data_IF_510098729615
#
_entry.id   IF_510098729615
#
_cell.length_a   1.000
_cell.length_b   1.000
_cell.length_c   1.000
_cell.angle_alpha   90.00
_cell.angle_beta   90.00
_cell.angle_gamma   90.00
#
_symmetry.space_group_name_H-M   'P 1'
#
loop_
_entity.id
_entity.type
_entity.pdbx_description
1 polymer ?
#
# COMPACT_ATOMS: atom_id res chain seq x y z
N UNK A 1 -8.66 16.09 -12.10
CA UNK A 1 -7.98 17.27 -11.18
C UNK A 1 -7.70 16.19 -10.08
N UNK A 2 -8.41 15.15 -9.53
CA UNK A 2 -8.12 14.61 -8.53
C UNK A 2 -6.61 13.48 -8.87
N UNK A 3 -6.82 12.95 -9.95
CA UNK A 3 -5.29 12.16 -10.46
C UNK A 3 -4.37 13.42 -10.33
N UNK A 4 -4.31 14.54 -11.04
CA UNK A 4 -3.20 15.24 -10.60
C UNK A 4 -2.94 15.49 -9.17
N UNK A 5 -4.39 16.15 -8.51
CA UNK A 5 -3.94 16.16 -6.64
C UNK A 5 -3.05 15.01 -6.06
N UNK A 6 -3.37 13.73 -6.37
CA UNK A 6 -2.45 12.76 -5.75
C UNK A 6 -1.12 12.73 -6.89
N UNK A 7 -0.89 13.36 -7.89
CA UNK A 7 0.49 13.58 -8.48
C UNK A 7 1.31 14.19 -7.81
N UNK A 8 0.82 15.45 -7.32
CA UNK A 8 1.11 16.48 -7.20
C UNK A 8 1.74 16.02 -5.59
N UNK A 9 0.85 15.62 -4.62
CA UNK A 9 0.95 15.09 -3.33
C UNK A 9 2.00 14.41 -3.69
N UNK A 10 2.45 13.15 -4.69
CA UNK A 10 3.84 12.36 -4.50
C UNK A 10 4.76 12.88 -4.88
N UNK A 11 4.91 14.21 -5.78
CA UNK A 11 5.97 15.10 -5.98
C UNK A 11 6.19 15.59 -4.68
N UNK A 12 5.46 16.28 -4.07
CA UNK A 12 5.71 17.46 -3.25
C UNK A 12 6.24 16.03 -1.55
N UNK A 13 5.93 14.91 -1.57
CA UNK A 13 5.47 14.38 0.01
C UNK A 13 6.87 12.97 -0.39
N UNK A 14 7.50 12.56 -1.47
CA UNK A 14 7.94 11.42 -1.77
C UNK A 14 8.88 11.39 -2.86
N UNK A 15 9.42 13.23 -3.52
CA UNK A 15 9.78 13.60 -4.93
C UNK A 15 9.71 12.60 -6.00
N UNK A 16 8.67 11.90 -5.87
CA UNK A 16 8.05 11.00 -7.08
C UNK A 16 7.30 11.37 -7.96
N UNK A 17 7.84 11.58 -9.29
CA UNK A 17 6.96 11.73 -10.53
C UNK A 17 5.96 10.57 -11.13
N UNK A 18 4.47 10.92 -11.23
CA UNK A 18 3.58 10.52 -11.90
C UNK A 18 3.13 10.94 -12.42
N UNK A 19 2.52 10.46 -13.81
CA UNK A 19 1.49 10.90 -14.57
C UNK A 19 -0.01 10.78 -14.62
N UNK A 20 -0.44 11.97 -13.84
CA UNK A 20 -1.96 12.32 -14.05
C UNK A 20 -2.80 11.10 -14.88
N UNK A 21 -1.93 11.26 -16.35
CA UNK A 21 -3.45 11.11 -17.09
C UNK A 21 -3.29 9.11 -17.50
N UNK A 22 -2.54 8.68 -16.61
CA UNK A 22 -2.56 7.31 -17.38
C UNK A 22 -1.35 6.22 -16.09
N UNK A 23 -1.17 6.93 -14.68
CA UNK A 23 -0.34 5.75 -14.36
C UNK A 23 -1.06 6.35 -12.23
N UNK A 24 -2.05 6.70 -12.10
CA UNK A 24 -3.82 6.62 -10.96
C UNK A 24 -4.51 6.53 -11.77
N UNK A 25 -4.65 5.49 -10.59
CA UNK A 25 -6.52 5.08 -10.93
C UNK A 25 -6.45 5.57 -9.47
N UNK A 26 -7.65 6.52 -9.15
CA UNK A 26 -8.67 6.84 -8.44
C UNK A 26 -9.32 5.69 -7.99
N UNK A 27 -9.85 5.29 -6.34
CA UNK A 27 -10.40 4.38 -5.99
C UNK A 27 -11.46 4.43 -4.67
N UNK A 28 -12.44 3.89 -4.54
CA UNK A 28 -12.96 4.14 -3.11
C UNK A 28 -12.69 3.41 -2.27
N UNK A 29 -11.40 3.91 -1.75
CA UNK A 29 -10.57 3.74 -0.44
C UNK A 29 -9.69 2.57 -1.46
N UNK A 30 -8.49 2.12 -0.66
CA UNK A 30 -7.30 1.21 -0.92
C UNK A 30 -7.86 0.02 -1.17
N UNK A 31 -8.81 -0.71 -0.04
CA UNK A 31 -9.26 -1.91 -0.05
C UNK A 31 -9.81 -2.53 -0.97
N UNK A 32 -10.65 -1.81 -1.82
CA UNK A 32 -11.12 -1.99 -3.01
C UNK A 32 -10.23 -1.95 -3.94
N UNK A 33 -9.41 -1.65 -3.95
CA UNK A 33 -7.93 -1.98 -5.41
C UNK A 33 -7.18 -3.58 -4.81
N UNK A 34 -7.26 -3.68 -3.73
CA UNK A 34 -6.85 -5.11 -3.26
C UNK A 34 -7.59 -6.15 -4.08
N UNK A 35 -9.04 -6.03 -3.89
CA UNK A 35 -10.22 -6.45 -5.16
C UNK A 35 -9.12 -6.73 -6.60
N UNK A 36 -9.60 -5.38 -6.90
CA UNK A 36 -9.25 -5.38 -8.39
C UNK A 36 -7.89 -5.59 -9.25
N UNK A 37 -6.94 -4.99 -8.04
CA UNK A 37 -5.59 -5.86 -8.31
C UNK A 37 -5.38 -7.59 -8.64
N UNK A 38 -6.43 -8.33 -7.62
CA UNK A 38 -6.39 -9.81 -7.43
C UNK A 38 -7.23 -9.98 -8.89
N UNK A 39 -8.32 -9.57 -9.06
CA UNK A 39 -8.84 -9.97 -9.68
C UNK A 39 -8.03 -9.92 -11.40
N UNK A 40 -7.22 -8.37 -11.65
CA UNK A 40 -6.77 -8.51 -12.66
C UNK A 40 -5.35 -9.16 -13.51
N UNK A 41 -4.87 -10.02 -12.09
CA UNK A 41 -3.26 -10.37 -12.33
C UNK A 41 -3.77 -11.73 -11.35
N UNK A 42 -4.76 -12.13 -11.44
CA UNK A 42 -4.55 -13.73 -10.48
C UNK A 42 -5.77 -14.25 -11.43
N UNK A 43 -5.23 -15.30 -11.83
CA UNK A 43 -6.09 -16.67 -12.09
C UNK A 43 -5.84 -17.77 -11.00
N UNK A 44 -7.15 -18.61 -11.56
CA UNK A 44 -7.20 -20.03 -10.43
C UNK A 44 -6.02 -21.07 -10.31
N UNK A 45 -5.48 -21.17 -8.92
CA UNK A 45 -3.88 -22.13 -8.86
C UNK A 45 -3.04 -21.56 -8.81
N UNK A 46 -3.16 -19.61 -9.04
CA UNK A 46 -1.64 -18.81 -8.84
C UNK A 46 -1.70 -18.48 -7.55
N UNK A 47 -0.17 -18.68 -7.24
CA UNK A 47 -0.07 -17.77 -5.76
C UNK A 47 0.61 -16.86 -5.45
N UNK A 48 0.09 -16.44 -4.12
CA UNK A 48 0.38 -14.85 -3.50
C UNK A 48 0.79 -14.81 -2.44
N UNK A 49 2.33 -14.60 -2.10
CA UNK A 49 2.63 -14.35 -0.95
C UNK A 49 2.03 -13.06 -0.06
N UNK A 50 1.81 -13.65 0.95
CA UNK A 50 0.91 -12.82 1.98
C UNK A 50 1.91 -12.67 3.23
N UNK A 51 1.96 -11.70 3.92
CA UNK A 51 2.78 -11.23 5.53
C UNK A 51 1.61 -12.17 6.27
N UNK A 52 2.69 -12.67 7.86
CA UNK A 52 2.52 -13.01 8.73
C UNK A 52 3.32 -12.70 10.03
N UNK A 53 2.53 -11.58 10.68
CA UNK A 53 1.43 -11.13 10.79
C UNK A 53 1.30 -9.99 9.49
N UNK A 54 -0.19 -10.15 9.04
CA UNK A 54 -0.67 -9.05 8.31
C UNK A 54 -1.74 -8.68 7.90
N UNK A 55 -2.02 -7.56 6.86
CA UNK A 55 -3.72 -7.36 7.24
C UNK A 55 -4.74 -8.32 6.25
N UNK A 56 -5.91 -8.86 7.11
CA UNK A 56 -6.56 -9.96 6.60
C UNK A 56 -7.02 -9.93 5.26
N UNK A 57 -7.41 -8.91 4.91
CA UNK A 57 -7.50 -8.99 3.39
C UNK A 57 -7.44 -9.24 2.20
N UNK A 58 -5.73 -9.25 2.45
CA UNK A 58 -4.56 -9.95 1.65
C UNK A 58 -5.25 -11.60 1.18
N UNK A 59 -5.59 -12.28 2.56
CA UNK A 59 -5.76 -13.67 2.29
C UNK A 59 -7.09 -13.73 1.71
N UNK A 60 -8.16 -13.39 2.05
CA UNK A 60 -9.47 -13.12 1.98
C UNK A 60 -9.84 -13.04 0.78
N UNK A 61 -9.35 -12.12 -0.35
CA UNK A 61 -9.50 -11.62 -1.35
C UNK A 61 -8.78 -13.19 -2.13
N UNK A 62 -7.43 -13.40 -1.85
CA UNK A 62 -6.72 -14.11 -2.78
C UNK A 62 -7.58 -15.32 -2.91
N UNK A 63 -8.34 -16.28 -1.80
CA UNK A 63 -9.13 -16.77 -2.01
C UNK A 63 -10.68 -16.80 -2.69
N UNK A 64 -11.33 -15.57 -2.70
CA UNK A 64 -12.30 -15.01 -3.58
C UNK A 64 -11.88 -15.46 -5.30
N UNK A 65 -10.56 -15.11 -5.57
CA UNK A 65 -10.37 -15.61 -7.16
C UNK A 65 -9.61 -16.69 -6.93
N UNK A 66 -9.97 -17.70 -6.02
CA UNK A 66 -9.52 -18.61 -6.68
C UNK A 66 -7.72 -19.45 -6.66
N UNK A 67 -7.51 -18.05 -5.96
CA UNK A 67 -6.25 -18.27 -5.94
C UNK A 67 -5.20 -18.90 -4.62
N UNK A 68 -4.08 -19.03 -4.35
CA UNK A 68 -3.97 -19.83 -2.61
C UNK A 68 -2.64 -18.60 -2.50
N UNK A 69 -2.75 -18.56 -1.23
CA UNK A 69 -2.02 -17.77 -0.03
C UNK A 69 -1.01 -18.88 0.35
N UNK A 70 -0.15 -17.95 0.18
CA UNK A 70 1.32 -18.49 0.20
C UNK A 70 1.56 -17.16 1.73
N UNK A 71 1.95 -18.27 2.57
CA UNK A 71 2.62 -16.94 4.05
C UNK A 71 3.81 -16.96 3.82
N UNK A 72 4.41 -15.52 3.89
CA UNK A 72 5.60 -15.48 4.46
C UNK A 72 5.75 -14.85 6.10
N UNK A 73 6.12 -15.19 6.89
CA UNK A 73 6.73 -15.08 8.17
C UNK A 73 7.51 -13.75 8.51
N UNK A 74 6.81 -12.79 8.96
CA UNK A 74 7.71 -11.49 9.60
C UNK A 74 7.63 -11.63 11.11
N UNK A 75 9.22 -11.12 11.36
CA UNK A 75 9.78 -11.35 12.72
C UNK A 75 10.20 -10.29 13.28
N UNK A 76 10.58 -10.19 14.84
CA UNK A 76 10.65 -8.72 15.04
C UNK A 76 12.67 -8.82 15.10
N UNK A 77 12.78 -10.06 15.55
CA UNK A 77 14.48 -9.93 15.47
C UNK A 77 14.71 -9.66 13.88
N UNK A 78 14.02 -9.99 12.80
CA UNK A 78 14.29 -8.94 11.17
C UNK A 78 13.69 -7.82 11.28
N UNK A 79 13.57 -6.76 12.18
CA UNK A 79 12.30 -5.79 11.79
C UNK A 79 11.66 -5.57 11.35
N UNK A 80 10.61 -6.87 11.07
CA UNK A 80 9.45 -6.60 10.62
C UNK A 80 9.36 -7.34 8.83
N UNK A 81 10.92 -7.27 8.90
CA UNK A 81 11.17 -7.67 6.80
C UNK A 81 11.10 -8.69 6.60
N UNK A 82 10.77 -8.87 4.88
CA UNK A 82 10.81 -10.20 4.52
C UNK A 82 12.02 -10.89 4.87
N UNK A 83 11.99 -12.28 4.70
CA UNK A 83 13.04 -12.77 4.93
C UNK A 83 13.42 -13.76 3.36
N UNK A 84 14.24 -13.04 2.66
CA UNK A 84 14.34 -12.99 1.27
C UNK A 84 14.95 -14.42 0.99
N UNK A 85 16.05 -14.42 1.83
CA UNK A 85 17.13 -15.96 2.01
C UNK A 85 15.59 -17.02 2.31
N UNK A 86 15.08 -16.80 3.14
CA UNK A 86 13.70 -18.21 3.38
C UNK A 86 13.03 -17.75 1.95
N UNK A 87 12.67 -16.63 1.58
CA UNK A 87 11.72 -16.79 0.41
C UNK A 87 12.46 -17.67 -0.57
N UNK A 88 13.65 -17.25 -0.89
CA UNK A 88 14.55 -17.87 -2.59
C UNK A 88 14.79 -19.28 -2.50
N UNK A 89 14.33 -20.06 -1.25
CA UNK A 89 14.37 -21.66 -1.01
C UNK A 89 13.29 -22.33 -1.35
N UNK A 90 12.14 -21.19 -1.65
CA UNK A 90 10.51 -21.97 -1.68
C UNK A 90 10.13 -21.90 -3.40
N UNK A 91 8.95 -22.59 -3.64
CA UNK A 91 9.06 -22.43 -5.04
C UNK A 91 8.36 -21.59 -5.40
N UNK A 92 8.72 -20.53 -6.21
CA UNK A 92 8.18 -19.04 -6.58
C UNK A 92 6.99 -19.44 -8.07
N UNK A 93 7.66 -20.85 -8.92
CA UNK A 93 7.22 -20.79 -10.01
C UNK A 93 5.91 -20.45 -10.51
N UNK A 94 4.81 -20.54 -9.65
CA UNK A 94 3.22 -19.98 -9.40
C UNK A 94 3.01 -18.74 -8.87
N UNK A 95 4.34 -17.94 -7.85
CA UNK A 95 3.66 -16.66 -7.53
C UNK A 95 3.69 -15.63 -8.25
N UNK A 96 2.55 -14.99 -8.53
CA UNK A 96 2.34 -13.67 -9.24
C UNK A 96 2.76 -12.15 -8.67
N UNK A 97 2.18 -12.12 -6.92
CA UNK A 97 2.24 -11.26 -6.53
C UNK A 97 2.71 -11.51 -5.33
N UNK A 98 2.92 -10.56 -4.38
CA UNK A 98 3.29 -10.02 -2.79
C UNK A 98 3.26 -9.21 -2.50
N UNK A 99 2.20 -9.20 -1.54
CA UNK A 99 1.89 -7.98 -0.65
C UNK A 99 2.51 -7.44 0.54
N UNK A 100 2.88 -6.32 0.14
CA UNK A 100 3.26 -5.62 1.61
C UNK A 100 3.04 -4.56 1.91
N UNK A 101 3.29 -3.84 3.39
CA UNK A 101 2.43 -2.75 3.74
C UNK A 101 3.36 -2.20 4.70
N UNK A 102 3.69 -1.12 4.37
CA UNK A 102 4.47 -0.22 5.06
C UNK A 102 4.50 1.56 4.71
N UNK A 103 4.07 2.31 6.51
CA UNK A 103 4.68 1.21 7.95
C UNK A 103 3.70 0.07 7.69
N UNK A 104 3.96 -1.19 8.83
CA UNK A 104 3.22 -2.32 8.60
C UNK A 104 2.45 -2.55 9.61
N UNK A 105 1.02 -3.02 9.13
CA UNK A 105 0.03 -3.56 10.13
C UNK A 105 -0.13 -4.93 10.28
N UNK A 106 0.30 -5.24 11.60
CA UNK A 106 0.15 -4.44 12.65
C UNK A 106 1.05 -4.13 13.67
N UNK A 107 2.38 -4.36 13.68
CA UNK A 107 3.36 -3.99 13.87
C UNK A 107 3.84 -2.82 13.80
N UNK A 108 3.80 -1.73 13.19
CA UNK A 108 3.97 -0.34 13.29
C UNK A 108 5.47 -0.02 12.11
N UNK A 109 6.01 -0.98 11.81
CA UNK A 109 7.26 -1.22 11.51
C UNK A 109 7.74 -0.59 10.16
N UNK A 110 8.51 0.88 10.23
CA UNK A 110 8.35 1.73 9.12
C UNK A 110 9.45 0.71 7.75
N UNK A 111 9.04 1.09 6.45
CA UNK A 111 10.19 1.29 5.87
C UNK A 111 11.12 1.80 6.04
N UNK A 112 12.51 0.94 5.01
CA UNK A 112 13.82 1.57 4.57
C UNK A 112 13.95 1.45 2.98
N UNK A 113 14.96 2.66 2.45
CA UNK A 113 14.78 2.45 0.77
C UNK A 113 15.48 1.35 0.94
N UNK A 114 16.36 0.40 1.46
CA UNK A 114 17.24 -0.64 1.61
C UNK A 114 16.21 -1.83 1.30
N UNK A 115 14.62 -1.84 1.94
CA UNK A 115 14.29 -2.72 2.22
C UNK A 115 13.29 -2.83 0.85
N UNK A 116 12.93 -1.70 0.52
CA UNK A 116 12.02 -1.52 -0.59
C UNK A 116 13.09 -1.59 -2.05
N UNK A 117 14.67 -1.37 -2.06
CA UNK A 117 15.21 -2.15 -2.84
C UNK A 117 15.35 -3.32 -3.40
N UNK A 118 15.19 -4.33 -1.95
CA UNK A 118 15.81 -5.65 -1.91
C UNK A 118 13.94 -6.32 -2.45
N UNK A 119 13.49 -5.13 -2.25
CA UNK A 119 11.85 -6.33 -2.85
C UNK A 119 11.75 -5.72 -3.97
N UNK A 120 12.04 -4.75 -4.97
CA UNK A 120 12.22 -4.19 -6.20
C UNK A 120 13.16 -5.43 -6.88
N UNK A 121 14.39 -5.43 -6.41
CA UNK A 121 15.16 -6.89 -6.75
C UNK A 121 14.89 -8.17 -6.83
N UNK A 122 14.03 -8.18 -6.20
CA UNK A 122 13.04 -9.76 -6.02
C UNK A 122 11.96 -9.69 -6.43
N UNK A 123 11.49 -8.75 -6.94
CA UNK A 123 10.30 -8.75 -8.08
C UNK A 123 10.81 -8.81 -9.36
N UNK A 124 12.04 -8.33 -9.58
CA UNK A 124 12.40 -8.03 -10.66
C UNK A 124 13.37 -9.73 -11.39
N UNK A 125 13.81 -10.54 -10.36
CA UNK A 125 14.41 -11.57 -10.44
C UNK A 125 13.39 -12.51 -10.70
N UNK A 126 11.99 -12.51 -9.42
CA UNK A 126 11.54 -13.89 -10.16
C UNK A 126 10.02 -13.20 -10.98
N UNK A 127 9.83 -12.22 -11.69
CA UNK A 127 8.89 -11.74 -11.99
C UNK A 127 7.88 -11.57 -11.31
N UNK A 128 7.78 -11.34 -10.46
CA UNK A 128 6.82 -11.22 -9.10
C UNK A 128 5.96 -9.71 -9.10
N UNK A 129 5.04 -9.46 -9.44
CA UNK A 129 4.38 -8.32 -8.76
C UNK A 129 4.73 -7.71 -7.36
N UNK A 130 5.23 -6.60 -6.78
CA UNK A 130 5.03 -5.98 -5.74
C UNK A 130 3.96 -4.88 -5.72
N UNK A 131 3.13 -5.61 -4.61
CA UNK A 131 1.76 -4.57 -4.10
C UNK A 131 2.06 -3.92 -2.79
N UNK A 132 2.70 -2.68 -3.00
CA UNK A 132 3.29 -2.02 -1.59
C UNK A 132 1.26 -1.25 -1.05
N UNK A 133 0.79 -1.63 0.02
CA UNK A 133 -0.29 -1.31 0.70
C UNK A 133 0.23 -0.48 1.59
N UNK A 134 0.19 1.36 1.21
CA UNK A 134 1.36 2.53 2.21
C UNK A 134 -0.19 3.41 2.44
N UNK A 135 -1.18 3.18 3.58
CA UNK A 135 -1.85 3.89 4.25
C UNK A 135 -1.83 4.94 5.26
N UNK A 136 -0.53 3.99 5.67
CA UNK A 136 0.01 4.92 7.13
C UNK A 136 1.59 5.94 7.23
N UNK A 137 1.40 5.89 5.49
CA UNK A 137 2.65 6.80 5.58
C UNK A 137 3.22 8.06 6.68
N UNK A 138 2.23 8.99 6.78
CA UNK A 138 2.27 10.00 7.36
C UNK A 138 1.46 10.09 8.88
N UNK A 139 1.54 8.84 9.59
CA UNK A 139 0.75 8.54 10.85
C UNK A 139 1.94 8.10 11.58
N UNK A 140 2.74 8.73 12.37
CA UNK A 140 3.32 8.60 13.71
C UNK A 140 4.64 8.21 12.97
N UNK A 141 5.10 8.58 11.57
CA UNK A 141 6.39 8.47 10.91
C UNK A 141 6.99 9.75 10.35
N UNK A 142 8.37 9.67 10.61
CA UNK A 142 9.36 11.19 10.39
C UNK A 142 9.59 10.81 9.07
N UNK A 143 9.72 9.82 8.65
CA UNK A 143 10.32 9.39 7.24
C UNK A 143 9.89 8.57 6.34
N UNK A 144 8.25 9.54 5.69
CA UNK A 144 7.76 8.88 4.93
C UNK A 144 8.14 8.59 3.27
N UNK A 145 8.01 7.24 2.79
CA UNK A 145 8.61 6.45 2.07
C UNK A 145 7.66 5.83 0.89
N UNK A 146 7.76 5.80 0.02
CA UNK A 146 7.06 5.47 -1.71
C UNK A 146 8.00 4.06 -2.27
N UNK A 147 7.55 3.29 -2.57
CA UNK A 147 8.17 2.64 -3.51
C UNK A 147 8.78 2.60 -4.52
N UNK A 148 8.01 4.17 -5.08
CA UNK A 148 8.55 4.83 -6.12
C UNK A 148 10.00 5.30 -6.38
N UNK A 149 10.38 5.84 -4.91
CA UNK A 149 11.89 6.36 -4.89
C UNK A 149 12.89 5.15 -4.93
N UNK A 150 12.61 4.12 -5.29
CA UNK A 150 13.24 3.31 -6.28
C UNK A 150 13.71 3.36 -7.78
N UNK A 151 14.76 3.18 -8.40
CA UNK A 151 14.72 3.61 -9.47
C UNK A 151 14.44 2.15 -10.12
N UNK A 152 13.17 2.14 -11.51
CA UNK A 152 12.67 1.23 -12.36
C UNK A 152 11.43 0.51 -11.37
N UNK A 153 11.25 0.74 -9.93
CA UNK A 153 10.24 0.26 -9.37
C UNK A 153 9.32 -0.03 -10.17
N UNK A 154 8.49 1.06 -11.02
CA UNK A 154 7.20 1.49 -11.81
C UNK A 154 7.32 -0.12 -13.30
N UNK A 155 7.75 -0.75 -13.31
CA UNK A 155 7.98 -1.40 -13.83
C UNK A 155 7.68 -3.30 -13.53
N UNK A 156 7.80 -3.45 -11.79
CA UNK A 156 6.83 -4.33 -11.26
C UNK A 156 6.79 -3.97 -9.80
N UNK A 157 6.07 -3.16 -9.71
CA UNK A 157 5.21 -2.13 -8.63
C UNK A 157 4.03 -1.66 -8.84
N UNK A 158 3.15 -2.01 -7.77
CA UNK A 158 1.81 -1.04 -7.72
C UNK A 158 1.95 -0.26 -6.14
N UNK A 159 1.64 0.78 -6.07
CA UNK A 159 0.87 1.46 -4.85
C UNK A 159 0.13 1.97 -4.85
N UNK A 160 -0.84 1.04 -3.04
CA UNK A 160 -1.92 1.68 -3.22
C UNK A 160 -1.80 2.51 -1.42
N UNK A 161 -2.59 3.56 -1.37
CA UNK A 161 -2.30 4.53 -0.41
C UNK A 161 -3.88 5.50 -0.67
N UNK A 162 -3.93 5.79 0.84
CA UNK A 162 -5.66 6.32 0.92
C UNK A 162 -5.80 7.04 1.85
N UNK A 163 -6.83 8.18 1.98
CA UNK A 163 -6.78 9.46 2.40
C UNK A 163 -7.06 8.85 3.87
N UNK A 164 -7.94 7.58 4.07
CA UNK A 164 -8.41 7.26 5.25
C UNK A 164 -7.69 7.14 6.24
N UNK A 165 -6.46 7.25 6.44
CA UNK A 165 -5.59 7.23 7.51
C UNK A 165 -4.62 8.99 7.84
N UNK A 166 -4.16 8.95 6.28
CA UNK A 166 -3.14 10.23 6.19
C UNK A 166 -4.13 11.36 6.66
N UNK A 167 -5.46 11.47 6.14
CA UNK A 167 -6.24 12.57 6.46
C UNK A 167 -7.21 12.28 7.07
N UNK A 168 -7.65 11.46 8.20
CA UNK A 168 -8.52 10.78 8.37
C UNK A 168 -9.92 11.18 8.30
N UNK A 169 -9.82 10.33 6.77
CA UNK A 169 -11.10 10.40 5.97
C UNK A 169 -11.55 8.94 5.87
N UNK A 170 -11.65 8.33 6.98
CA UNK A 170 -11.99 6.47 6.88
C UNK A 170 -13.54 6.66 6.05
N UNK A 171 -14.68 7.42 6.06
CA UNK A 171 -15.92 7.42 5.75
C UNK A 171 -15.96 7.78 4.71
N UNK A 172 -14.69 8.89 4.05
CA UNK A 172 -15.03 9.16 2.54
C UNK A 172 -14.87 8.09 1.55
N UNK A 173 -14.05 7.37 1.71
CA UNK A 173 -13.60 6.21 1.11
C UNK A 173 -12.93 6.75 -0.48
N UNK A 174 -11.59 7.29 0.42
CA UNK A 174 -10.92 7.90 -0.89
C UNK A 174 -9.95 7.36 -0.97
N UNK A 175 -9.11 6.92 -1.89
CA UNK A 175 -7.50 6.12 -2.08
C UNK A 175 -7.50 6.13 -3.91
N UNK A 176 -6.49 5.37 -3.85
CA UNK A 176 -5.86 5.36 -5.52
C UNK A 176 -5.06 4.04 -5.65
N UNK A 177 -4.37 3.50 -6.44
CA UNK A 177 -3.59 2.50 -6.75
C UNK A 177 -2.55 3.66 -7.79
N UNK A 178 -1.83 3.56 -7.90
CA UNK A 178 -0.07 3.91 -8.92
C UNK A 178 0.81 3.04 -9.12
N UNK A 179 1.04 3.13 -10.34
CA UNK A 179 2.23 2.01 -11.33
C UNK A 179 2.15 2.68 -12.85
N UNK A 180 3.02 1.61 -13.51
CA UNK A 180 3.08 2.06 -15.25
C UNK A 180 1.46 1.76 -15.75
N UNK A 181 1.75 2.68 -16.89
CA UNK A 181 0.21 2.64 -17.55
C UNK A 181 -0.03 1.14 -18.02
N UNK A 182 0.82 0.48 -18.20
CA UNK A 182 0.41 -1.05 -18.13
C UNK A 182 -0.41 -1.74 -17.45
N UNK A 183 0.12 -1.67 -15.89
CA UNK A 183 -0.96 -1.81 -15.20
C UNK A 183 -1.90 -1.35 -14.54
N UNK A 184 -1.88 -0.28 -14.95
CA UNK A 184 -3.43 0.76 -14.15
C UNK A 184 -4.19 0.56 -15.36
N UNK A 185 -4.02 0.40 -16.42
CA UNK A 185 -4.85 -0.19 -17.82
C UNK A 185 -5.68 -1.45 -17.52
N UNK A 186 -4.55 -2.46 -16.88
CA UNK A 186 -5.33 -3.97 -16.23
C UNK A 186 -6.11 -3.87 -15.29
N UNK A 187 -5.71 -2.91 -14.24
CA UNK A 187 -7.25 -2.48 -12.77
C UNK A 187 -8.19 -1.93 -13.55
N UNK A 188 -7.60 -0.50 -13.84
CA UNK A 188 -9.04 -0.09 -14.94
C UNK A 188 -9.95 -1.17 -15.56
N UNK A 189 -9.33 -1.88 -16.22
CA UNK A 189 -10.54 -2.80 -17.08
C UNK A 189 -11.50 -3.65 -16.11
N UNK A 190 -10.85 -3.67 -14.97
CA UNK A 190 -11.67 -4.70 -14.07
C UNK A 190 -12.39 -3.43 -13.16
N UNK A 191 -11.98 -2.56 -12.98
CA UNK A 191 -12.70 -1.33 -12.32
C UNK A 191 -13.84 -0.59 -13.05
N UNK A 192 -13.87 -0.03 -14.28
CA UNK A 192 -14.65 0.39 -15.04
C UNK A 192 -15.87 -0.79 -15.38
N UNK A 193 -16.06 -1.90 -15.42
CA UNK A 193 -17.10 -2.78 -14.86
C UNK A 193 -17.77 -2.87 -13.62
N UNK A 194 -17.07 -2.12 -12.86
CA UNK A 194 -17.68 -2.08 -11.16
C UNK A 194 -18.53 -1.07 -10.34
N UNK A 195 -17.97 0.28 -11.19
CA UNK A 195 -18.43 1.79 -10.61
C UNK A 195 -17.66 2.29 -12.15
N UNK A 196 -19.04 3.36 -12.08
CA UNK A 196 -18.63 4.40 -13.69
C UNK A 196 -18.05 5.77 -12.98
N UNK A 197 -17.26 5.71 -11.63
CA UNK A 197 -16.63 6.74 -11.28
C UNK A 197 -17.48 7.32 -9.81
N UNK A 198 -16.32 8.23 -9.20
CA UNK A 198 -16.60 8.61 -7.56
C UNK A 198 -17.45 9.86 -8.05
N UNK A 199 -17.97 9.90 -6.29
CA UNK A 199 -19.28 10.91 -6.69
C UNK A 199 -18.15 12.69 -6.75
N UNK A 200 -18.47 13.54 -7.80
CA UNK A 200 -17.75 14.40 -7.81
C UNK A 200 -17.54 15.49 -6.20
N UNK A 201 -18.58 15.88 -5.45
CA UNK A 201 -18.03 16.09 -4.07
C UNK A 201 -17.36 15.70 -3.24
N UNK A 202 -16.84 14.36 -3.13
CA UNK A 202 -15.87 13.67 -2.52
C UNK A 202 -14.80 14.00 -3.15
N UNK A 203 -14.99 14.31 -4.86
CA UNK A 203 -13.52 14.14 -5.12
C UNK A 203 -12.86 15.65 -5.14
N UNK A 204 -13.68 16.34 -4.76
CA UNK A 204 -13.63 18.17 -4.51
C UNK A 204 -12.82 17.52 -2.92
N UNK A 205 -13.67 17.87 -2.38
CA UNK A 205 -12.90 17.03 -0.55
C UNK A 205 -11.88 16.41 -0.36
N UNK A 206 -11.41 15.46 -1.64
CA UNK A 206 -10.15 14.78 -1.55
C UNK A 206 -9.01 15.84 -2.11
N UNK A 207 -9.48 16.46 -2.90
CA UNK A 207 -8.48 17.34 -3.66
C UNK A 207 -7.83 18.72 -2.31
N UNK A 208 -8.93 18.92 -1.55
CA UNK A 208 -8.89 19.70 -0.85
C UNK A 208 -7.52 19.49 0.42
N UNK A 209 -8.19 17.93 0.58
CA UNK A 209 -7.59 17.33 1.69
C UNK A 209 -5.55 16.76 1.18
N UNK A 210 -5.67 16.64 0.13
CA UNK A 210 -4.51 16.66 -0.61
C UNK A 210 -3.39 17.71 -1.24
N UNK A 211 -4.24 19.27 -0.40
CA UNK A 211 -3.22 20.27 -0.54
C UNK A 211 -2.52 20.28 1.06
N UNK A 212 -3.29 19.83 2.01
CA UNK A 212 -2.93 20.22 3.41
C UNK A 212 -1.04 19.99 3.22
N UNK A 213 -0.66 20.83 4.07
CA UNK A 213 0.69 20.47 4.68
C UNK A 213 1.71 19.64 5.36
N UNK A 214 2.63 20.37 5.73
CA UNK A 214 3.35 19.55 7.16
C UNK A 214 2.84 20.15 8.32
N UNK A 215 2.09 21.31 8.54
CA UNK A 215 1.51 21.48 9.98
C UNK A 215 0.40 20.52 9.94
N UNK A 216 -0.65 20.04 9.10
CA UNK A 216 -1.55 19.30 9.20
C UNK A 216 -1.05 17.80 9.91
N UNK A 217 0.21 17.14 8.97
CA UNK A 217 0.51 15.84 9.80
C UNK A 217 1.08 16.00 11.04
N UNK A 218 1.45 17.22 11.13
CA UNK A 218 2.61 17.45 12.89
C UNK A 218 0.74 17.11 13.67
N UNK A 219 0.38 18.40 13.18
CA UNK A 219 -1.16 18.71 14.45
C UNK A 219 -1.69 17.23 14.63
N UNK A 220 -1.64 16.47 13.48
CA UNK A 220 -2.59 14.78 14.05
C UNK A 220 -1.47 14.34 14.81
N UNK A 221 -0.25 13.82 14.13
CA UNK A 221 0.48 13.37 15.22
C UNK A 221 0.98 13.59 16.49
N UNK A 222 0.64 14.45 16.71
CA UNK A 222 0.73 15.21 18.72
C UNK A 222 -0.52 14.32 18.92
N UNK A 223 -1.50 14.48 18.52
CA UNK A 223 -2.46 13.56 19.40
C UNK A 223 -2.37 11.89 19.20
N UNK A 224 -2.11 11.15 17.65
CA UNK A 224 -1.57 10.24 17.99
C UNK A 224 -0.53 9.64 19.13
N UNK A 225 0.54 10.91 19.16
CA UNK A 225 1.43 10.38 20.40
C UNK A 225 1.28 10.41 21.78
N UNK A 226 0.41 11.15 22.12
CA UNK A 226 -0.54 11.15 23.61
C UNK A 226 -1.45 10.11 23.59
N UNK A 227 -2.48 9.54 22.54
CA UNK A 227 -3.18 8.70 22.65
C UNK A 227 -2.10 7.12 22.76
N UNK A 228 -0.77 6.84 21.61
CA UNK A 228 -0.21 5.55 21.83
C UNK A 228 0.42 5.64 23.75
N UNK A 229 1.07 7.04 24.05
CA UNK A 229 1.25 7.04 25.21
C UNK A 229 0.59 6.99 26.38
N UNK A 230 -0.61 6.91 26.23
CA UNK A 230 -1.40 6.00 27.47
C UNK A 230 -1.75 4.96 26.93
N UNK A 231 -1.96 4.66 25.98
CA UNK A 231 -2.16 2.84 25.52
C UNK A 231 -0.91 1.84 26.03
N UNK A 232 0.39 2.89 26.07
CA UNK A 232 1.57 1.86 26.61
C UNK A 232 1.68 1.90 27.69
N UNK A 233 0.85 3.16 28.44
CA UNK A 233 0.66 3.22 30.19
C UNK A 233 -0.13 2.04 30.92
N UNK A 234 -0.85 1.82 30.02
CA UNK A 234 -2.43 0.95 30.41
C UNK A 234 -1.72 -0.42 30.17
N UNK A 235 -0.92 -0.28 29.10
CA UNK A 235 -0.14 -1.93 28.68
C UNK A 235 1.00 -2.05 29.89
N UNK A 236 1.78 -1.82 30.61
CA UNK A 236 2.75 -1.90 31.43
C UNK A 236 1.35 -1.92 32.46
N UNK A 237 0.69 -1.01 33.11
CA UNK A 237 0.08 -1.82 34.46
C UNK A 237 -0.88 -2.68 33.90
N UNK A 238 -0.93 -3.61 33.00
CA UNK A 238 -1.73 -5.37 32.51
C UNK A 238 -0.94 -6.29 32.38
N UNK A 239 0.57 -5.59 32.81
CA UNK A 239 1.94 -6.80 32.47
C UNK A 239 1.66 -7.11 30.96
N UNK A 240 1.33 -6.50 29.84
CA UNK A 240 1.10 -7.01 28.19
C UNK A 240 2.03 -6.54 27.79
#
# INVERSE_FOLDING_TARGET
ELRQGFADFYKNNFNVELNSNNEILPLMGSKEGIMHISLAFLNEGDEVLIPNPGYPTYASVTELVQAKAVYYNLKEENDWQPDFEALEKTDLSKVKLIWVSYPHMPTGANATLELNQKLIDFGKKHNILIVNDNPYSFVLNENPLSIFQIEGSKDIALELNSLSKTFNMAGWRVGMVSGNAILIDAILKVKSNMDSGMFYGIQKGAIAALKLGKDWFESQNEIYTKRRNLIFELAEKMNC
#
